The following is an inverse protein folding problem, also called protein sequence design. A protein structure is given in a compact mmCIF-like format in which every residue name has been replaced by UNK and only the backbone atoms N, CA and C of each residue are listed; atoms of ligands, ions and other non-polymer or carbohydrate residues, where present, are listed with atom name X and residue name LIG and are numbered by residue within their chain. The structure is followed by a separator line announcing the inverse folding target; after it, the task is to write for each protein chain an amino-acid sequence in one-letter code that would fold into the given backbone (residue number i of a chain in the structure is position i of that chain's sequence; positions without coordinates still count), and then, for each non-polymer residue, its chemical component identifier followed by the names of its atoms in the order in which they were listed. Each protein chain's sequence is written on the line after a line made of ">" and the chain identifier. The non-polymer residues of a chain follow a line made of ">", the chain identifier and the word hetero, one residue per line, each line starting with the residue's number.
data_IF_211212821472
#
_entry.id   IF_211212821472
#
_cell.length_a   1.000
_cell.length_b   1.000
_cell.length_c   1.000
_cell.angle_alpha   90.00
_cell.angle_beta   90.00
_cell.angle_gamma   90.00
#
_symmetry.space_group_name_H-M   'P 1'
#
loop_
_entity.id
_entity.type
_entity.pdbx_description
1 polymer ?
#
# COMPACT_ATOMS: atom_id res chain seq x y z
N UNK A 1 6.63 -3.60 5.40
CA UNK A 1 6.04 -4.66 4.68
C UNK A 1 4.94 -5.34 5.70
N UNK A 2 5.05 -4.75 6.99
CA UNK A 2 4.03 -4.93 8.19
C UNK A 2 2.21 -5.67 8.16
N UNK A 3 1.64 -4.99 6.67
CA UNK A 3 0.27 -4.82 6.42
C UNK A 3 0.55 -6.53 5.44
N UNK A 4 1.51 -6.69 5.11
CA UNK A 4 1.84 -7.89 4.22
C UNK A 4 2.52 -9.00 5.00
N UNK A 5 2.98 -8.65 6.26
CA UNK A 5 3.18 -10.25 7.53
C UNK A 5 1.56 -10.48 8.21
N UNK A 6 0.63 -9.61 8.18
CA UNK A 6 -0.88 -10.08 8.57
C UNK A 6 -1.30 -11.03 7.41
N UNK A 7 -1.23 -10.78 6.55
CA UNK A 7 -1.76 -12.00 5.44
C UNK A 7 -0.98 -12.61 5.11
N UNK A 8 0.14 -13.15 5.40
CA UNK A 8 1.35 -13.80 5.11
C UNK A 8 0.44 -15.56 5.21
N UNK A 9 -0.59 -15.73 6.16
CA UNK A 9 -1.64 -17.29 6.57
C UNK A 9 -2.25 -17.73 4.99
N UNK A 10 -2.76 -16.31 4.31
CA UNK A 10 -3.65 -16.40 3.33
C UNK A 10 -3.06 -16.66 2.32
N UNK A 11 -3.66 -17.90 1.32
CA UNK A 11 -3.78 -18.09 0.01
C UNK A 11 -3.93 -17.29 -0.73
N UNK A 12 -2.80 -16.52 -0.82
CA UNK A 12 -2.39 -15.17 -1.73
C UNK A 12 -1.22 -14.44 -2.23
N UNK A 13 -0.91 -14.34 -3.38
CA UNK A 13 0.24 -13.67 -3.60
C UNK A 13 0.16 -12.30 -3.20
N UNK A 14 1.00 -11.92 -3.24
CA UNK A 14 1.69 -10.42 -2.72
C UNK A 14 2.96 -10.11 -3.55
N UNK A 15 2.11 -8.73 -4.16
CA UNK A 15 3.30 -8.11 -5.01
C UNK A 15 3.30 -6.71 -4.39
N UNK A 16 4.50 -6.22 -4.84
CA UNK A 16 4.88 -4.98 -4.53
C UNK A 16 4.99 -3.90 -5.78
N UNK A 17 4.21 -3.09 -6.34
CA UNK A 17 4.25 -2.45 -7.71
C UNK A 17 5.09 -0.76 -6.57
N UNK A 18 5.83 -0.48 -7.19
CA UNK A 18 6.74 1.16 -6.86
C UNK A 18 5.95 2.08 -7.24
N UNK A 19 5.36 2.67 -6.99
CA UNK A 19 4.49 3.76 -7.00
C UNK A 19 3.33 3.57 -8.17
N UNK A 20 3.33 3.32 -9.61
CA UNK A 20 2.54 3.08 -10.61
C UNK A 20 3.19 2.64 -11.58
N UNK A 21 4.73 1.96 -11.07
CA UNK A 21 5.83 1.79 -12.09
C UNK A 21 5.40 -0.26 -12.33
N UNK A 22 4.69 -0.75 -12.98
CA UNK A 22 4.14 -2.60 -13.19
C UNK A 22 5.54 -3.23 -13.20
N UNK A 23 6.62 -2.19 -14.18
CA UNK A 23 7.73 -3.05 -15.04
C UNK A 23 8.58 -3.33 -13.66
N UNK A 24 8.68 -2.86 -12.59
CA UNK A 24 9.43 -2.95 -11.28
C UNK A 24 8.78 -3.80 -10.34
N UNK A 25 7.71 -4.05 -11.06
CA UNK A 25 6.67 -5.73 -10.02
C UNK A 25 7.25 -6.63 -9.54
N UNK A 26 7.66 -6.52 -7.92
CA UNK A 26 8.07 -7.52 -7.43
C UNK A 26 7.63 -8.22 -6.29
N UNK A 27 7.48 -9.78 -6.18
CA UNK A 27 6.83 -10.54 -5.24
C UNK A 27 7.40 -10.31 -3.98
N UNK A 28 6.47 -10.29 -2.75
CA UNK A 28 6.50 -10.18 -1.63
C UNK A 28 6.75 -11.63 -1.02
N UNK A 29 7.71 -12.22 -0.33
CA UNK A 29 7.50 -13.56 0.22
C UNK A 29 7.86 -13.46 1.82
N UNK A 30 7.66 -14.76 2.36
CA UNK A 30 7.67 -14.66 4.29
C UNK A 30 9.47 -15.34 3.61
N UNK A 31 10.45 -14.11 4.05
CA UNK A 31 11.78 -15.01 4.36
C UNK A 31 12.11 -15.45 6.20
N UNK A 32 12.42 -16.68 6.01
CA UNK A 32 12.63 -17.70 7.64
C UNK A 32 13.08 -16.61 8.60
N UNK A 33 12.92 -16.52 9.76
CA UNK A 33 13.17 -15.74 10.84
C UNK A 33 14.10 -13.94 10.58
N UNK A 34 13.17 -13.55 9.26
CA UNK A 34 13.68 -12.39 8.89
C UNK A 34 12.36 -11.60 9.10
N UNK A 35 11.31 -12.26 7.68
CA UNK A 35 10.28 -11.54 7.80
C UNK A 35 9.98 -11.64 6.56
N UNK A 36 8.83 -10.81 6.07
CA UNK A 36 8.00 -10.46 4.69
C UNK A 36 9.17 -9.76 3.71
N UNK A 37 9.74 -9.83 2.86
CA UNK A 37 10.60 -9.45 2.10
C UNK A 37 10.50 -9.07 0.32
N UNK A 38 10.71 -7.89 0.06
CA UNK A 38 10.38 -7.94 -1.55
C UNK A 38 11.55 -8.55 -2.54
N UNK A 39 11.12 -9.32 -3.16
CA UNK A 39 12.31 -10.18 -4.12
C UNK A 39 13.23 -9.11 -5.00
N UNK A 40 13.64 -9.69 -5.46
CA UNK A 40 14.36 -9.24 -6.63
C UNK A 40 14.20 -9.65 -8.13
N UNK A 41 13.07 -10.70 -8.21
CA UNK A 41 12.22 -11.69 -9.62
C UNK A 41 11.52 -10.30 -10.16
N UNK A 42 11.09 -9.87 -10.83
CA UNK A 42 10.11 -8.94 -11.48
C UNK A 42 8.95 -9.71 -11.49
N UNK A 43 7.92 -9.69 -11.59
CA UNK A 43 6.74 -10.08 -11.78
C UNK A 43 5.39 -9.73 -12.81
N UNK A 44 4.91 -10.38 -13.27
CA UNK A 44 3.93 -10.33 -13.89
C UNK A 44 2.52 -10.00 -12.70
N UNK A 45 1.49 -9.02 -13.32
CA UNK A 45 0.47 -8.76 -12.37
C UNK A 45 -1.09 -8.90 -12.51
N UNK A 46 -1.67 -9.81 -11.98
CA UNK A 46 -3.16 -10.02 -12.44
C UNK A 46 -4.10 -9.68 -11.07
N UNK A 47 -4.02 -8.62 -10.07
CA UNK A 47 -4.53 -8.31 -8.85
C UNK A 47 -6.32 -8.74 -9.03
N UNK A 48 -6.75 -9.51 -7.91
CA UNK A 48 -7.94 -9.25 -7.65
C UNK A 48 -8.50 -8.23 -6.54
N UNK A 49 -7.05 -7.59 -5.64
CA UNK A 49 -6.95 -6.67 -4.78
C UNK A 49 -6.27 -5.64 -5.08
N UNK A 50 -6.06 -4.47 -4.90
CA UNK A 50 -5.39 -3.66 -5.27
C UNK A 50 -5.26 -3.01 -3.77
N UNK A 51 -4.30 -2.59 -2.94
CA UNK A 51 -4.46 -2.06 -2.01
C UNK A 51 -3.29 -0.55 -2.36
N UNK A 52 -3.63 0.49 -2.27
CA UNK A 52 -3.13 2.00 -2.64
C UNK A 52 -2.72 2.57 -0.95
N UNK A 53 -1.19 2.50 -0.99
CA UNK A 53 -1.04 3.04 0.35
C UNK A 53 -1.19 4.53 0.32
N UNK A 54 -1.20 5.37 1.68
CA UNK A 54 -1.26 6.44 1.72
C UNK A 54 -0.04 7.30 1.52
N UNK A 55 0.86 6.89 1.43
CA UNK A 55 2.19 7.49 0.99
C UNK A 55 2.04 7.81 -0.62
N UNK A 56 1.16 7.38 -1.16
CA UNK A 56 0.95 7.74 -2.33
C UNK A 56 0.53 9.28 -2.78
N UNK A 57 -0.43 9.70 -1.59
CA UNK A 57 -0.74 11.50 -1.83
C UNK A 57 0.02 12.42 -1.38
N UNK A 58 1.57 11.77 -1.16
CA UNK A 58 2.52 12.51 -0.69
C UNK A 58 2.94 13.92 -1.93
N UNK A 59 2.89 14.87 -1.53
CA UNK A 59 3.00 16.17 -2.57
C UNK A 59 4.44 15.51 -3.65
N UNK A 60 5.35 15.61 -3.08
CA UNK A 60 6.76 14.82 -3.87
C UNK A 60 6.52 13.59 -4.43
N UNK A 61 5.70 12.58 -4.70
CA UNK A 61 5.77 11.81 -5.33
C UNK A 61 4.67 11.75 -6.56
N UNK A 62 4.47 13.33 -6.72
CA UNK A 62 3.65 13.59 -8.14
C UNK A 62 2.55 12.49 -8.46
N UNK A 63 1.72 11.57 -8.22
CA UNK A 63 0.63 11.18 -8.51
C UNK A 63 -0.69 11.58 -8.06
N UNK A 64 -1.35 11.89 -9.13
CA UNK A 64 -2.61 12.58 -8.52
C UNK A 64 -3.78 10.95 -8.49
N UNK A 65 -4.72 11.03 -7.95
CA UNK A 65 -6.16 10.20 -7.63
C UNK A 65 -5.81 9.39 -8.96
N UNK A 66 -6.74 10.32 -9.84
CA UNK A 66 -7.03 10.14 -11.37
C UNK A 66 -5.87 9.14 -11.71
N UNK A 67 -4.50 9.73 -11.95
CA UNK A 67 -3.80 8.67 -12.37
C UNK A 67 -3.73 6.92 -11.62
N UNK A 68 -3.79 7.01 -10.64
CA UNK A 68 -4.05 6.11 -9.56
C UNK A 68 -4.74 5.19 -10.00
N UNK A 69 -6.41 5.75 -9.69
CA UNK A 69 -7.31 4.88 -10.37
C UNK A 69 -7.48 4.60 -12.08
N UNK A 70 -6.99 5.64 -12.79
CA UNK A 70 -6.72 4.75 -14.36
C UNK A 70 -5.82 3.31 -14.70
N UNK A 71 -4.87 3.59 -13.20
CA UNK A 71 -3.59 2.42 -13.24
C UNK A 71 -4.49 1.29 -12.90
N UNK A 72 -5.01 0.90 -11.52
CA UNK A 72 -5.50 0.07 -11.17
C UNK A 72 -7.05 -0.15 -11.79
N UNK A 73 -7.84 0.01 -12.60
CA UNK A 73 -9.54 0.40 -13.53
C UNK A 73 -8.89 -0.86 -14.07
N UNK A 74 -7.50 -1.11 -14.41
CA UNK A 74 -7.16 -2.22 -15.81
C UNK A 74 -7.18 -3.45 -14.75
N UNK A 75 -7.59 -3.76 -14.34
CA UNK A 75 -7.81 -5.16 -13.87
C UNK A 75 -9.13 -5.60 -13.08
N UNK A 76 -9.85 -4.55 -13.46
CA UNK A 76 -11.30 -5.21 -12.22
C UNK A 76 -10.86 -5.20 -10.60
N UNK A 77 -10.10 -4.67 -9.98
CA UNK A 77 -9.89 -4.86 -9.29
C UNK A 77 -10.65 -4.70 -7.57
N UNK A 78 -10.54 -5.05 -6.40
CA UNK A 78 -11.32 -4.37 -4.89
C UNK A 78 -10.41 -3.44 -5.14
N UNK A 79 -10.84 -1.96 -4.29
CA UNK A 79 -9.66 -1.11 -4.34
C UNK A 79 -9.73 -0.76 -2.79
N UNK A 80 -8.15 -1.03 -2.20
CA UNK A 80 -8.67 -1.11 -0.81
C UNK A 80 -7.32 0.22 -0.53
N UNK A 81 -7.48 1.19 -0.02
CA UNK A 81 -7.03 2.21 0.81
C UNK A 81 -6.60 1.72 1.99
N UNK A 82 -5.17 2.19 1.87
CA UNK A 82 -4.61 1.86 3.82
C UNK A 82 -3.72 2.84 3.83
N UNK A 83 -4.02 4.09 4.87
CA UNK A 83 -3.67 5.16 5.21
C UNK A 83 -2.76 5.59 6.89
N UNK A 84 -2.48 7.06 6.85
CA UNK A 84 -2.38 7.36 8.35
C UNK A 84 -2.81 8.52 8.30
N UNK A 85 -2.79 8.73 9.53
CA UNK A 85 -3.81 10.69 9.66
C UNK A 85 -4.46 10.58 8.82
N UNK A 86 -5.78 10.46 8.00
CA UNK A 86 -6.82 10.41 7.08
C UNK A 86 -6.01 11.49 6.40
N UNK A 87 -4.99 10.40 5.61
CA UNK A 87 -4.29 11.09 3.97
C UNK A 87 -4.70 11.23 2.67
N UNK A 88 -5.99 9.81 2.55
CA UNK A 88 -6.98 10.10 1.70
C UNK A 88 -8.24 11.35 1.84
N UNK A 89 -8.45 11.56 3.14
CA UNK A 89 -9.47 12.49 3.14
C UNK A 89 -8.69 13.63 2.75
N UNK A 90 -7.96 13.87 3.49
CA UNK A 90 -6.98 15.11 3.34
C UNK A 90 -6.59 15.74 2.48
N UNK A 91 -6.34 14.82 1.07
CA UNK A 91 -5.39 14.96 -0.20
C UNK A 91 -6.79 15.08 -0.98
N UNK A 92 -8.35 14.90 -0.33
CA UNK A 92 -9.54 14.35 -1.53
C UNK A 92 -9.14 13.17 -1.89
N UNK A 93 -8.17 12.40 -2.30
CA UNK A 93 -8.38 11.04 -3.41
C UNK A 93 -9.67 9.98 -3.17
N UNK A 94 -10.25 9.92 -1.75
CA UNK A 94 -11.64 9.40 -1.46
C UNK A 94 -13.04 10.20 -2.16
N UNK A 95 -12.72 10.99 -3.02
CA UNK A 95 -13.52 11.83 -3.70
C UNK A 95 -13.64 11.12 -5.53
N UNK A 96 -12.62 10.59 -5.54
CA UNK A 96 -12.55 10.25 -6.90
C UNK A 96 -11.96 8.84 -7.19
N UNK A 97 -11.35 8.35 -5.69
CA UNK A 97 -11.42 6.65 -5.91
C UNK A 97 -12.21 5.92 -5.60
N UNK A 98 -13.14 5.26 -6.14
CA UNK A 98 -13.93 4.19 -5.38
C UNK A 98 -13.83 2.91 -4.70
N UNK A 99 -13.01 3.76 -3.64
CA UNK A 99 -12.65 2.50 -2.55
C UNK A 99 -13.51 1.59 -2.02
N UNK A 100 -13.09 0.55 -2.27
CA UNK A 100 -14.07 -0.82 -1.07
C UNK A 100 -13.92 -0.82 -0.14
N UNK A 101 -12.72 -0.20 0.55
CA UNK A 101 -12.47 -0.68 1.92
C UNK A 101 -11.31 1.08 2.04
N UNK A 102 -11.61 1.78 3.10
CA UNK A 102 -10.40 2.41 3.59
C UNK A 102 -10.02 1.99 5.04
N UNK A 103 -8.98 2.07 5.60
CA UNK A 103 -8.06 1.77 6.54
C UNK A 103 -7.35 2.78 6.92
N UNK A 104 -7.93 3.83 8.07
CA UNK A 104 -7.17 4.84 8.22
C UNK A 104 -6.41 4.45 9.59
N UNK A 105 -5.78 4.79 10.08
CA UNK A 105 -4.57 4.50 11.64
C UNK A 105 -4.31 5.93 11.84
N UNK A 106 -4.64 6.08 13.08
CA UNK A 106 -4.46 7.14 13.68
C UNK A 106 -3.25 6.67 14.71
N UNK A 107 -2.69 7.80 14.45
CA UNK A 107 -1.27 7.69 16.01
C UNK A 107 -1.37 8.77 16.93
N UNK A 108 -1.72 8.72 18.18
CA UNK A 108 -2.74 9.19 18.91
C UNK A 108 -2.81 8.65 19.96
N UNK A 109 -1.91 8.64 21.29
CA UNK A 109 -1.11 9.82 21.60
C UNK A 109 0.74 8.75 21.28
N UNK A 110 1.41 9.82 21.08
CA UNK A 110 3.13 9.56 20.95
C UNK A 110 3.85 10.03 22.18
N UNK A 111 3.80 8.76 22.75
CA UNK A 111 4.74 9.21 23.82
C UNK A 111 6.76 9.16 23.19
N UNK A 112 7.05 9.80 24.27
CA UNK A 112 8.56 10.22 24.12
C UNK A 112 9.39 9.99 25.61
N UNK A 113 9.97 8.47 25.23
CA UNK A 113 10.86 8.41 26.62
C UNK A 113 12.39 8.70 26.38
N UNK A 114 13.02 9.64 26.96
CA UNK A 114 14.35 9.45 27.06
C UNK A 114 15.43 9.25 28.29
N UNK A 115 15.69 8.23 27.92
CA UNK A 115 16.96 7.59 29.29
C UNK A 115 18.12 8.85 29.16
N UNK A 116 17.75 9.73 30.54
CA UNK A 116 19.03 9.91 31.38
C UNK A 116 19.88 8.84 31.96
N UNK A 117 21.50 9.38 31.65
CA UNK A 117 22.62 8.48 32.09
C UNK A 117 22.57 8.35 33.58
#
# INVERSE_FOLDING_TARGET
>A
MVKSYALRNLPVRQVFVPLLDESKAKLIEMVPDVGMHVTDEITEIHPKVVVLMGGLTMPEVSISPEMALDHVSRYDPKIVGACYMSAFFKEKWHDVIPFDLLVDGIIDPVHIWRKTD
#
